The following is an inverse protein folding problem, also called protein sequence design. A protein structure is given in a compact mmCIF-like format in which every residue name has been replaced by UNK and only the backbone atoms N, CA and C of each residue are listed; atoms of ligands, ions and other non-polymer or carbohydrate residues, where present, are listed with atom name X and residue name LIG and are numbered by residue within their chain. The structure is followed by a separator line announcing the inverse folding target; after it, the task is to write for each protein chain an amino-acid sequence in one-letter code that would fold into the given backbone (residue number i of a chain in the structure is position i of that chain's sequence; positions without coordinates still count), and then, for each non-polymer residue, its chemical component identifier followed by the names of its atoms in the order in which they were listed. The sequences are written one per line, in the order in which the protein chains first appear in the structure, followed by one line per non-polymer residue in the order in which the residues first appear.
data_IF_506225483509
#
_entry.id   IF_506225483509
#
_cell.length_a   1.000
_cell.length_b   1.000
_cell.length_c   1.000
_cell.angle_alpha   90.00
_cell.angle_beta   90.00
_cell.angle_gamma   90.00
#
_symmetry.space_group_name_H-M   'P 1'
#
loop_
_entity.id
_entity.type
_entity.pdbx_description
1 polymer ?
#
# COMPACT_ATOMS: atom_id res chain seq x y z
N UNK A 1 -5.40 12.89 18.69
CA UNK A 1 -5.17 11.73 18.45
C UNK A 1 -5.91 11.27 17.41
N UNK A 2 -5.37 11.59 16.01
CA UNK A 2 -5.82 10.94 14.40
C UNK A 2 -5.62 9.14 14.54
N UNK A 3 -6.76 9.05 13.58
CA UNK A 3 -7.05 7.72 13.18
C UNK A 3 -6.70 7.53 12.13
N UNK A 4 -5.82 6.26 11.75
CA UNK A 4 -5.45 5.88 10.65
C UNK A 4 -6.00 4.53 10.17
N UNK A 5 -6.71 4.38 9.08
CA UNK A 5 -7.55 3.01 8.87
C UNK A 5 -6.56 2.33 7.78
N UNK A 6 -5.91 1.17 8.12
CA UNK A 6 -5.56 0.18 6.61
C UNK A 6 -6.59 -0.21 5.90
N UNK A 7 -6.64 -0.03 4.67
CA UNK A 7 -7.14 -0.49 3.43
C UNK A 7 -6.31 -1.63 2.55
N UNK A 8 -6.77 -2.48 2.39
CA UNK A 8 -6.36 -3.46 1.52
C UNK A 8 -6.81 -3.36 0.16
N UNK A 9 -6.53 -3.91 -0.89
CA UNK A 9 -7.30 -4.01 -1.94
C UNK A 9 -7.77 -4.88 -2.95
N UNK A 10 -7.77 -5.93 -2.00
CA UNK A 10 -8.26 -7.61 -1.73
C UNK A 10 -9.58 -7.31 -1.39
N UNK A 11 -10.43 -8.01 -2.57
CA UNK A 11 -11.91 -8.17 -1.72
C UNK A 11 -12.17 -9.75 -1.62
N UNK A 12 -12.32 -10.24 -0.84
CA UNK A 12 -12.52 -11.67 -0.52
C UNK A 12 -13.92 -11.94 -1.08
N UNK A 13 -14.14 -13.12 -1.65
CA UNK A 13 -15.44 -13.43 -2.38
C UNK A 13 -16.87 -13.44 -1.78
N UNK A 14 -16.77 -13.50 -0.63
CA UNK A 14 -17.65 -13.25 0.75
C UNK A 14 -18.76 -12.01 0.70
N UNK A 15 -17.74 -11.06 0.32
CA UNK A 15 -17.94 -9.69 0.59
C UNK A 15 -18.73 -9.23 -0.42
N UNK A 16 -20.02 -8.59 0.81
CA UNK A 16 -21.02 -7.51 0.13
C UNK A 16 -20.80 -7.18 -1.66
N UNK A 17 -19.56 -6.60 -1.71
CA UNK A 17 -18.98 -5.64 -2.66
C UNK A 17 -18.68 -6.47 -4.18
N UNK A 18 -18.18 -8.13 -3.98
CA UNK A 18 -17.86 -8.73 -4.93
C UNK A 18 -18.53 -9.06 -5.76
N UNK A 19 -19.52 -9.33 -6.11
CA UNK A 19 -20.73 -9.74 -7.04
C UNK A 19 -21.20 -8.63 -7.99
N UNK A 20 -20.83 -7.79 -6.86
CA UNK A 20 -21.17 -6.60 -7.53
C UNK A 20 -19.78 -5.90 -8.35
N UNK A 21 -18.76 -5.58 -8.03
CA UNK A 21 -17.61 -5.54 -8.63
C UNK A 21 -17.44 -6.87 -9.66
N UNK A 22 -17.37 -7.46 -9.87
CA UNK A 22 -17.48 -8.45 -10.45
C UNK A 22 -18.02 -8.46 -11.52
N UNK A 23 -18.90 -8.20 -11.68
CA UNK A 23 -20.59 -7.65 -13.05
C UNK A 23 -20.04 -6.72 -13.29
N UNK A 24 -19.84 -5.28 -12.79
CA UNK A 24 -19.13 -4.24 -12.85
C UNK A 24 -17.67 -4.38 -13.82
N UNK A 25 -16.89 -5.11 -13.85
CA UNK A 25 -15.61 -5.50 -14.69
C UNK A 25 -14.38 -4.88 -13.46
N UNK A 26 -14.75 -4.51 -12.16
CA UNK A 26 -13.64 -3.32 -11.30
C UNK A 26 -12.77 -4.11 -10.74
N UNK A 27 -12.67 -5.35 -11.20
CA UNK A 27 -11.57 -6.53 -10.60
C UNK A 27 -11.13 -7.23 -11.32
N UNK A 28 -9.21 -7.19 -11.16
CA UNK A 28 -8.32 -8.20 -11.32
C UNK A 28 -8.95 -9.22 -12.94
N UNK A 29 -8.42 -9.45 -14.02
CA UNK A 29 -9.61 -10.59 -14.68
C UNK A 29 -7.49 -11.17 -15.35
N UNK A 30 -7.79 -12.13 -15.95
CA UNK A 30 -6.79 -12.99 -16.85
C UNK A 30 -6.51 -11.80 -17.97
N UNK A 31 -5.39 -12.64 -18.87
CA UNK A 31 -5.24 -11.96 -20.34
C UNK A 31 -6.64 -12.52 -21.13
N UNK A 32 -7.05 -13.40 -20.83
CA UNK A 32 -7.93 -14.33 -21.72
C UNK A 32 -9.17 -13.20 -21.07
N UNK A 33 -9.40 -12.19 -20.51
CA UNK A 33 -10.36 -11.68 -19.72
C UNK A 33 -11.64 -13.03 -18.89
N UNK A 34 -10.98 -13.78 -18.59
CA UNK A 34 -11.76 -14.91 -17.66
C UNK A 34 -11.09 -14.00 -16.15
N UNK A 35 -12.48 -14.10 -15.17
CA UNK A 35 -12.50 -13.83 -13.79
C UNK A 35 -11.09 -15.01 -13.24
N UNK A 36 -10.90 -14.64 -12.05
CA UNK A 36 -9.77 -15.14 -11.43
C UNK A 36 -9.90 -15.20 -9.55
N UNK A 37 -9.37 -16.24 -9.57
CA UNK A 37 -9.14 -16.18 -7.66
C UNK A 37 -8.18 -16.11 -7.22
N UNK A 38 -7.36 -15.57 -6.16
CA UNK A 38 -6.08 -15.34 -5.70
C UNK A 38 -6.00 -16.15 -4.07
N UNK A 39 -5.30 -16.89 -3.92
CA UNK A 39 -5.22 -17.58 -2.40
C UNK A 39 -4.55 -16.63 -1.69
N UNK A 40 -4.91 -15.89 -1.64
CA UNK A 40 -3.99 -14.46 -0.15
C UNK A 40 -4.51 -14.48 0.81
N UNK A 41 -4.47 -14.71 1.88
CA UNK A 41 -5.44 -14.42 3.03
C UNK A 41 -6.76 -15.12 3.14
N UNK A 42 -6.90 -16.24 2.03
CA UNK A 42 -8.14 -16.79 1.97
C UNK A 42 -8.23 -16.67 0.04
N UNK A 43 -10.09 -16.90 -0.44
CA UNK A 43 -10.38 -16.98 -1.37
C UNK A 43 -10.67 -15.15 -1.68
N UNK A 44 -9.55 -15.38 -2.48
CA UNK A 44 -10.04 -13.28 -2.64
C UNK A 44 -9.82 -13.53 -4.40
N UNK A 45 -9.97 -11.55 -4.85
CA UNK A 45 -9.15 -11.21 -6.21
C UNK A 45 -8.83 -9.67 -5.41
N UNK A 46 -7.47 -8.94 -6.75
CA UNK A 46 -7.55 -7.80 -6.28
C UNK A 46 -8.33 -6.73 -7.14
N UNK A 47 -8.77 -5.89 -6.65
CA UNK A 47 -9.34 -4.54 -7.35
C UNK A 47 -8.43 -4.01 -8.09
N UNK A 48 -9.27 -3.76 -9.91
CA UNK A 48 -8.33 -3.28 -11.07
C UNK A 48 -8.02 -1.45 -10.72
N UNK A 49 -7.28 -1.06 -9.36
CA UNK A 49 -7.02 0.06 -8.97
C UNK A 49 -6.55 1.06 -10.41
N UNK A 50 -6.36 0.53 -11.95
CA UNK A 50 -5.91 1.14 -13.04
C UNK A 50 -7.41 1.93 -13.66
N UNK A 51 -8.45 0.87 -13.41
CA UNK A 51 -9.71 1.51 -13.47
C UNK A 51 -10.53 2.71 -13.04
N UNK A 52 -10.62 3.92 -13.80
CA UNK A 52 -11.35 4.96 -13.35
C UNK A 52 -12.54 4.63 -12.23
N UNK A 53 -13.84 3.42 -12.65
CA UNK A 53 -14.69 3.47 -12.17
C UNK A 53 -14.28 2.56 -11.51
N UNK A 54 -13.44 1.55 -11.02
CA UNK A 54 -12.96 0.82 -9.71
C UNK A 54 -12.80 2.14 -8.49
N UNK A 55 -11.69 2.89 -9.13
CA UNK A 55 -11.44 4.06 -8.26
C UNK A 55 -12.74 4.48 -7.35
N UNK A 56 -13.35 5.34 -8.32
CA UNK A 56 -15.10 6.25 -8.00
C UNK A 56 -15.72 4.59 -7.13
N UNK A 57 -15.71 3.72 -7.29
CA UNK A 57 -16.72 2.15 -6.46
C UNK A 57 -16.59 2.33 -5.32
N UNK A 58 -15.22 2.26 -5.07
CA UNK A 58 -14.12 1.86 -4.06
C UNK A 58 -14.22 3.49 -3.24
N UNK A 59 -13.66 4.27 -3.57
CA UNK A 59 -13.56 5.58 -2.60
C UNK A 59 -15.09 5.92 -1.97
N UNK A 60 -16.23 5.60 -2.89
CA UNK A 60 -17.98 6.02 -2.00
C UNK A 60 -17.66 5.37 -1.03
N UNK A 61 -17.45 3.49 -1.20
CA UNK A 61 -17.53 2.75 -0.36
C UNK A 61 -16.96 3.29 1.11
N UNK A 62 -15.19 3.64 0.63
CA UNK A 62 -14.20 4.22 2.01
C UNK A 62 -14.89 5.59 2.69
N UNK A 63 -15.54 6.79 1.34
CA UNK A 63 -16.12 7.93 1.57
C UNK A 63 -16.87 7.66 2.96
N UNK A 64 -17.90 6.81 2.83
CA UNK A 64 -19.38 6.33 3.54
C UNK A 64 -19.49 5.73 4.82
N UNK A 65 -17.88 4.47 4.91
CA UNK A 65 -17.84 4.14 5.80
C UNK A 65 -16.66 4.57 6.77
N UNK A 66 -15.96 5.17 6.50
CA UNK A 66 -14.03 6.16 6.55
C UNK A 66 -14.39 7.60 6.98
N UNK A 67 -14.48 8.41 5.96
CA UNK A 67 -14.32 9.76 6.05
C UNK A 67 -15.18 10.81 6.36
N UNK A 68 -16.52 9.96 6.00
CA UNK A 68 -17.62 10.97 6.39
C UNK A 68 -17.75 10.23 7.88
N UNK A 69 -17.13 10.03 8.47
CA UNK A 69 -16.89 9.52 10.14
C UNK A 69 -16.19 10.48 10.91
N UNK A 70 -14.97 11.00 10.18
CA UNK A 70 -14.12 12.14 10.19
C UNK A 70 -12.63 11.25 10.16
N UNK A 71 -12.11 9.94 9.31
CA UNK A 71 -11.14 9.92 9.48
C UNK A 71 -10.64 10.57 7.63
N UNK A 72 -9.48 10.44 8.00
CA UNK A 72 -8.71 11.89 7.29
C UNK A 72 -7.35 11.06 6.57
N UNK A 73 -7.44 10.14 7.22
CA UNK A 73 -5.65 9.08 7.04
C UNK A 73 -5.66 7.64 6.92
N UNK A 74 -5.16 7.05 5.76
CA UNK A 74 -5.06 5.98 5.61
C UNK A 74 -4.45 5.46 5.17
N UNK A 75 -3.94 4.16 5.80
CA UNK A 75 -2.78 3.15 5.49
C UNK A 75 -2.96 2.29 4.44
N UNK A 76 -2.54 2.27 3.06
CA UNK A 76 -2.74 1.61 2.11
C UNK A 76 -1.71 0.65 1.63
N UNK A 77 -2.14 -0.65 2.18
CA UNK A 77 -0.97 -1.64 2.30
C UNK A 77 -1.46 -2.48 1.41
N UNK A 78 -0.63 -3.35 0.50
CA UNK A 78 -0.40 -4.94 0.25
C UNK A 78 -1.19 -4.53 -1.10
N UNK A 79 -0.16 -3.27 -1.66
CA UNK A 79 -0.96 -2.10 -3.21
C UNK A 79 0.35 -2.60 -3.79
N UNK A 80 0.83 -3.85 -3.68
CA UNK A 80 2.18 -4.01 -5.06
C UNK A 80 1.37 -4.48 -6.20
N UNK A 81 -0.14 -4.97 -6.42
CA UNK A 81 -0.15 -6.07 -5.54
C UNK A 81 0.62 -7.30 -4.98
N UNK A 82 0.63 -8.18 -3.61
CA UNK A 82 1.20 -9.53 -3.88
C UNK A 82 0.14 -10.66 -4.65
N UNK A 83 -0.02 -10.83 -5.51
CA UNK A 83 -0.25 -11.98 -6.22
C UNK A 83 0.35 -13.43 -6.15
N UNK A 84 -0.74 -14.06 -5.54
CA UNK A 84 0.06 -15.69 -4.78
C UNK A 84 0.54 -16.66 -5.61
N UNK A 85 0.37 -16.35 -7.00
CA UNK A 85 0.87 -17.16 -7.67
C UNK A 85 2.18 -16.53 -8.86
N UNK A 86 2.59 -15.26 -8.50
CA UNK A 86 3.67 -14.52 -9.12
C UNK A 86 3.80 -15.12 -11.14
N UNK A 87 2.21 -15.20 -11.09
CA UNK A 87 1.76 -15.87 -12.71
C UNK A 87 1.64 -14.08 -13.63
N UNK A 88 2.22 -13.13 -13.18
CA UNK A 88 2.02 -12.39 -13.85
C UNK A 88 1.64 -11.40 -15.32
N UNK A 89 2.25 -12.68 -16.17
CA UNK A 89 1.75 -12.56 -17.75
C UNK A 89 0.36 -13.40 -17.97
N UNK A 90 -0.20 -13.91 -16.46
CA UNK A 90 -1.44 -14.05 -16.89
C UNK A 90 -2.82 -12.96 -16.72
N UNK A 91 -2.11 -12.52 -16.03
CA UNK A 91 -2.76 -11.19 -15.07
C UNK A 91 -3.53 -9.60 -16.56
N UNK A 92 -4.45 -9.41 -16.33
CA UNK A 92 -4.95 -8.12 -16.83
C UNK A 92 -5.07 -7.08 -16.08
N UNK A 93 -5.22 -5.93 -15.72
CA UNK A 93 -6.14 -4.89 -15.86
C UNK A 93 -6.67 -3.70 -16.99
N UNK A 94 -7.13 -3.21 -16.67
CA UNK A 94 -8.15 -2.10 -17.48
C UNK A 94 -6.86 -1.48 -18.22
N UNK A 95 -5.95 -1.06 -18.22
CA UNK A 95 -5.14 -0.11 -18.70
C UNK A 95 -3.61 -1.20 -19.85
N UNK A 96 -4.26 -2.59 -19.16
CA UNK A 96 -3.12 -3.71 -19.91
C UNK A 96 -3.22 -4.77 -19.64
N UNK A 97 -1.81 -5.41 -19.82
CA UNK A 97 -1.35 -6.51 -18.94
C UNK A 97 -0.52 -6.02 -18.12
N UNK A 98 -0.68 -6.82 -16.96
CA UNK A 98 0.41 -6.47 -15.87
C UNK A 98 1.93 -6.72 -16.20
N UNK A 99 2.00 -7.87 -17.17
CA UNK A 99 3.69 -7.98 -16.66
C UNK A 99 4.18 -6.17 -17.93
N UNK A 100 3.61 -5.69 -18.69
CA UNK A 100 3.56 -4.39 -19.15
C UNK A 100 3.59 -3.19 -18.34
N UNK A 101 2.89 -2.76 -17.49
CA UNK A 101 2.30 -2.32 -16.90
C UNK A 101 2.05 -2.20 -15.04
N UNK A 102 2.36 -3.35 -14.88
CA UNK A 102 1.93 -3.93 -13.58
C UNK A 102 2.56 -3.04 -12.45
N UNK A 103 3.96 -1.85 -12.75
CA UNK A 103 4.58 -1.63 -11.85
C UNK A 103 3.73 -0.04 -11.35
N UNK A 104 2.41 0.46 -11.96
CA UNK A 104 1.45 1.58 -12.14
C UNK A 104 0.57 1.59 -10.79
N UNK A 105 0.37 0.14 -10.60
CA UNK A 105 -1.14 -0.04 -9.53
C UNK A 105 -0.55 0.46 -8.23
N UNK A 106 0.21 0.71 -7.85
CA UNK A 106 0.60 1.72 -6.46
C UNK A 106 0.54 3.13 -6.25
N UNK A 107 1.21 3.75 -7.15
CA UNK A 107 0.62 4.83 -7.87
C UNK A 107 -1.34 5.23 -7.92
N UNK A 108 -1.49 4.73 -9.00
CA UNK A 108 -3.32 4.26 -9.06
C UNK A 108 -3.88 4.42 -8.11
N UNK A 109 -3.22 3.35 -7.18
CA UNK A 109 -3.84 2.72 -5.87
C UNK A 109 -4.57 4.34 -4.98
N UNK A 110 -2.79 4.46 -4.92
CA UNK A 110 -2.37 6.06 -3.68
C UNK A 110 -3.71 7.29 -4.49
N UNK A 111 -3.71 7.56 -5.81
CA UNK A 111 -4.51 8.30 -6.83
C UNK A 111 -5.80 8.10 -6.58
N UNK A 112 -6.13 6.60 -5.96
CA UNK A 112 -7.40 6.70 -5.87
C UNK A 112 -8.05 7.49 -4.36
N UNK A 113 -7.26 7.28 -3.39
CA UNK A 113 -7.77 7.51 -2.43
C UNK A 113 -7.20 9.39 -2.21
N UNK A 114 -5.90 9.97 -2.41
CA UNK A 114 -5.32 11.27 -3.13
C UNK A 114 -6.76 12.18 -3.18
N UNK A 115 -6.98 11.52 -5.22
CA UNK A 115 -8.27 11.99 -5.55
C UNK A 115 -9.83 12.38 -4.91
N UNK A 116 -10.30 11.23 -3.66
CA UNK A 116 -11.60 10.89 -3.01
C UNK A 116 -11.38 12.24 -2.22
N UNK A 117 -10.07 11.64 -1.47
CA UNK A 117 -9.88 12.76 -0.11
C UNK A 117 -10.33 14.61 -0.65
N UNK A 118 -9.53 14.53 -1.60
CA UNK A 118 -9.50 15.83 -2.15
C UNK A 118 -11.01 16.36 -2.73
N UNK A 119 -11.59 15.48 -3.35
CA UNK A 119 -13.00 15.69 -3.70
C UNK A 119 -13.65 16.02 -2.42
N UNK A 120 -13.53 15.18 -1.25
CA UNK A 120 -14.52 15.26 -0.22
C UNK A 120 -13.74 16.65 0.61
N UNK A 121 -13.05 17.68 -0.06
CA UNK A 121 -12.99 18.84 0.57
C UNK A 121 -10.86 19.13 1.82
N UNK A 122 -10.50 17.58 1.52
CA UNK A 122 -9.61 17.85 2.16
C UNK A 122 -7.80 17.99 1.36
N UNK A 123 -7.58 19.51 2.41
CA UNK A 123 -5.96 20.10 1.07
C UNK A 123 -4.88 19.16 1.32
N UNK A 124 -4.50 18.67 3.11
CA UNK A 124 -3.36 18.23 3.22
C UNK A 124 -3.38 17.06 2.76
N UNK A 125 -2.99 15.90 2.05
CA UNK A 125 -3.73 14.63 1.99
C UNK A 125 -1.98 13.65 1.99
N UNK A 126 -1.79 12.97 2.80
CA UNK A 126 -1.18 11.95 3.14
C UNK A 126 -1.51 10.78 3.28
N UNK A 127 -0.82 10.27 2.58
CA UNK A 127 -1.35 8.36 2.67
C UNK A 127 -0.21 7.58 3.03
N UNK A 128 0.05 6.16 4.16
CA UNK A 128 0.87 5.60 4.14
C UNK A 128 0.40 4.74 3.18
N UNK A 129 1.69 4.66 2.26
CA UNK A 129 2.01 3.41 1.23
C UNK A 129 2.96 2.34 1.20
N UNK A 130 2.91 1.03 1.32
CA UNK A 130 3.23 -0.05 1.35
C UNK A 130 4.70 0.39 0.03
N UNK A 131 4.54 0.41 -1.15
CA UNK A 131 4.99 0.88 -2.27
C UNK A 131 4.22 1.70 -2.71
N UNK A 132 5.29 1.93 -4.14
CA UNK A 132 4.97 3.21 -4.84
C UNK A 132 6.06 3.03 -6.26
N UNK A 133 5.56 3.97 -7.59
CA UNK A 133 5.81 4.03 -8.79
C UNK A 133 6.45 5.36 -9.00
N UNK A 134 7.18 5.52 -9.77
CA UNK A 134 7.29 6.89 -10.83
C UNK A 134 5.76 7.74 -10.62
N UNK A 135 5.87 8.75 -10.09
CA UNK A 135 4.57 9.78 -9.80
C UNK A 135 3.59 9.77 -8.93
N UNK A 136 4.27 8.19 -7.87
CA UNK A 136 3.27 8.16 -6.58
C UNK A 136 3.46 9.44 -5.67
N UNK A 137 4.37 10.64 -5.88
CA UNK A 137 4.66 11.82 -4.87
C UNK A 137 3.39 12.52 -4.91
N UNK A 138 3.21 12.60 -6.14
CA UNK A 138 1.89 13.78 -6.67
C UNK A 138 1.01 13.36 -5.82
N UNK A 139 0.72 12.10 -5.47
CA UNK A 139 -0.69 11.71 -4.72
C UNK A 139 -0.77 11.53 -3.10
N UNK A 140 0.39 12.11 -2.39
CA UNK A 140 0.87 11.80 -1.01
C UNK A 140 1.30 10.87 -0.84
N UNK A 141 2.12 10.28 -1.11
CA UNK A 141 2.49 9.28 -1.00
C UNK A 141 3.38 9.29 0.02
N UNK A 142 3.47 8.67 1.64
CA UNK A 142 4.12 8.30 2.56
C UNK A 142 5.02 7.03 2.97
N UNK A 143 5.80 6.74 2.05
CA UNK A 143 6.41 5.40 1.90
C UNK A 143 6.96 4.64 2.87
N UNK A 144 6.67 3.09 3.28
CA UNK A 144 7.66 2.73 3.93
C UNK A 144 8.54 1.19 3.08
N UNK A 145 9.08 0.66 4.32
CA UNK A 145 9.96 -0.08 3.83
C UNK A 145 9.03 -1.79 3.54
N UNK A 146 7.97 -1.65 4.04
CA UNK A 146 7.53 -3.42 3.73
C UNK A 146 8.21 -3.82 5.33
N UNK A 147 7.68 -5.40 5.20
CA UNK A 147 8.38 -6.38 6.22
C UNK A 147 9.26 -6.34 5.96
N UNK A 148 10.31 -5.85 7.10
CA UNK A 148 11.70 -6.13 6.97
C UNK A 148 12.07 -6.81 8.46
N UNK A 149 13.34 -7.58 8.46
CA UNK A 149 13.50 -7.96 9.40
C UNK A 149 14.44 -6.91 10.59
N UNK A 150 13.53 -7.78 11.69
CA UNK A 150 14.81 -7.18 12.70
C UNK A 150 16.42 -7.46 13.00
N UNK A 151 17.20 -7.31 12.08
CA UNK A 151 18.41 -7.39 11.78
C UNK A 151 19.43 -6.07 11.50
N UNK A 152 20.70 -5.84 11.94
CA UNK A 152 21.68 -4.77 11.52
C UNK A 152 22.00 -4.70 9.60
N UNK A 153 21.76 -5.98 9.54
CA UNK A 153 21.76 -6.21 7.40
C UNK A 153 20.61 -5.37 7.50
N UNK A 154 19.43 -5.75 7.51
CA UNK A 154 18.28 -5.04 6.91
C UNK A 154 18.18 -3.57 7.35
N UNK A 155 18.56 -2.97 8.65
CA UNK A 155 18.67 -1.60 9.01
C UNK A 155 19.53 -0.97 8.08
N UNK A 156 20.95 -1.34 7.69
CA UNK A 156 21.69 -0.62 7.02
C UNK A 156 21.32 -0.72 5.35
N UNK A 157 20.20 -1.58 5.16
CA UNK A 157 19.62 -1.11 3.69
C UNK A 157 18.43 -0.34 3.85
N UNK A 158 17.99 -0.06 5.01
CA UNK A 158 17.07 0.83 4.83
C UNK A 158 17.30 2.27 4.83
N UNK A 159 18.31 2.56 5.37
CA UNK A 159 19.35 3.76 5.33
C UNK A 159 19.73 4.14 4.11
N UNK A 160 19.74 3.23 3.25
CA UNK A 160 20.07 3.32 1.87
C UNK A 160 19.23 3.71 0.73
N UNK A 161 18.23 2.69 1.32
CA UNK A 161 16.65 2.76 0.55
C UNK A 161 16.20 4.05 0.81
N UNK A 162 16.34 5.10 2.43
CA UNK A 162 15.16 6.03 2.17
C UNK A 162 16.31 6.96 1.31
N UNK A 163 17.63 7.26 1.53
CA UNK A 163 17.97 8.18 0.46
C UNK A 163 17.61 7.78 -0.80
N UNK A 164 18.01 6.76 -1.33
CA UNK A 164 17.37 6.48 -2.88
C UNK A 164 16.03 7.27 -3.53
N UNK A 165 15.00 6.68 -2.01
CA UNK A 165 13.67 7.40 -2.36
C UNK A 165 14.00 8.76 -2.41
N UNK A 166 14.31 9.38 -1.87
CA UNK A 166 14.78 10.82 -2.07
C UNK A 166 15.34 11.40 -3.29
N UNK A 167 16.04 10.75 -3.76
CA UNK A 167 16.96 10.93 -5.03
C UNK A 167 15.75 11.03 -5.85
N UNK A 168 15.11 9.65 -5.89
CA UNK A 168 13.88 9.60 -6.69
C UNK A 168 13.00 10.59 -6.66
N UNK A 169 12.53 11.69 -5.97
CA UNK A 169 11.39 12.29 -5.69
C UNK A 169 10.81 11.82 -4.56
N UNK A 170 10.96 10.84 -4.15
CA UNK A 170 9.80 10.30 -2.51
C UNK A 170 10.69 10.69 -1.76
N UNK A 171 10.35 11.91 -1.40
CA UNK A 171 11.12 12.26 0.14
C UNK A 171 10.24 12.22 1.74
N UNK A 172 9.28 11.68 1.41
CA UNK A 172 8.43 11.21 2.23
C UNK A 172 8.85 9.66 2.76
N UNK A 173 9.53 9.48 3.25
CA UNK A 173 10.06 7.88 3.71
C UNK A 173 9.90 7.36 5.18
N UNK A 174 9.50 6.37 5.63
CA UNK A 174 9.78 5.70 6.97
C UNK A 174 10.13 4.13 6.89
N UNK A 175 10.54 3.72 7.65
CA UNK A 175 10.23 2.12 8.22
C UNK A 175 9.51 1.69 9.27
N UNK A 176 9.64 0.81 9.50
CA UNK A 176 9.54 -0.12 10.50
C UNK A 176 10.28 0.33 11.57
N UNK A 177 10.10 0.49 12.57
CA UNK A 177 11.42 1.28 13.89
C UNK A 177 11.69 -0.31 14.17
N UNK A 178 12.65 -1.08 14.31
CA UNK A 178 13.04 -2.08 15.35
C UNK A 178 12.78 -3.32 14.24
N UNK A 179 12.33 -3.06 12.66
CA UNK A 179 11.72 -3.89 11.96
C UNK A 179 10.58 -4.83 12.15
N UNK A 180 10.41 -5.20 11.78
CA UNK A 180 8.85 -5.80 11.61
C UNK A 180 8.34 -7.40 11.73
N UNK A 181 10.07 -8.09 11.42
CA UNK A 181 9.69 -9.49 11.64
C UNK A 181 11.11 -10.22 12.76
N UNK A 182 10.76 -11.01 13.87
CA UNK A 182 12.11 -11.45 14.36
C UNK A 182 12.65 -10.57 15.38
N UNK A 183 11.94 -9.27 15.54
CA UNK A 183 12.38 -8.58 17.36
C UNK A 183 11.64 -9.51 18.88
N UNK A 184 13.15 -9.78 19.43
CA UNK A 184 12.84 -10.60 21.09
C UNK A 184 13.16 -8.93 21.64
N UNK A 185 12.19 -8.62 22.67
CA UNK A 185 12.29 -7.83 23.43
C UNK A 185 13.71 -7.73 24.74
N UNK A 186 13.46 -8.87 24.60
CA UNK A 186 14.38 -9.70 26.01
C UNK A 186 16.05 -9.68 25.20
N UNK A 187 16.29 -10.23 24.06
CA UNK A 187 17.20 -10.08 23.64
C UNK A 187 18.12 -8.63 23.61
N UNK A 188 19.32 -8.68 24.19
CA UNK A 188 20.24 -7.31 24.28
C UNK A 188 20.61 -7.34 22.96
N UNK A 189 20.63 -7.67 21.93
CA UNK A 189 20.94 -7.45 20.75
C UNK A 189 20.31 -6.60 19.54
N UNK A 190 19.32 -7.22 20.07
CA UNK A 190 17.58 -6.57 19.57
C UNK A 190 17.78 -5.16 20.24
N UNK A 191 17.78 -5.29 21.57
CA UNK A 191 17.31 -3.81 22.17
C UNK A 191 18.69 -2.83 21.48
N UNK A 192 19.83 -3.17 21.77
CA UNK A 192 21.20 -1.94 20.48
C UNK A 192 20.37 -1.85 19.23
N UNK A 193 20.30 -3.09 18.26
CA UNK A 193 19.68 -2.40 17.17
C UNK A 193 18.62 -1.81 17.29
N UNK A 194 16.74 -2.10 18.13
CA UNK A 194 16.17 -0.67 18.65
C UNK A 194 16.55 0.28 18.48
N UNK A 195 17.54 0.70 19.23
CA UNK A 195 18.13 1.82 19.78
C UNK A 195 18.72 2.54 18.69
N UNK A 196 19.71 2.12 17.91
CA UNK A 196 20.43 2.79 16.77
C UNK A 196 19.27 2.82 15.61
N UNK A 197 18.03 2.25 15.53
CA UNK A 197 17.03 2.21 14.65
C UNK A 197 16.01 3.77 15.03
N UNK A 198 16.07 3.92 16.40
CA UNK A 198 15.35 5.07 16.85
C UNK A 198 16.17 6.26 16.69
N UNK A 199 17.45 6.06 16.54
CA UNK A 199 18.71 7.31 16.19
C UNK A 199 18.18 7.53 14.78
N UNK A 200 18.10 6.79 14.22
CA UNK A 200 17.67 7.03 12.24
C UNK A 200 16.33 7.50 11.88
N UNK A 201 15.75 6.74 12.69
CA UNK A 201 14.03 7.13 12.64
C UNK A 201 13.66 8.50 13.46
N UNK A 202 14.73 9.15 14.06
CA UNK A 202 14.74 10.47 14.37
C UNK A 202 15.25 11.55 13.27
N UNK A 203 15.88 10.97 12.39
CA UNK A 203 16.38 12.04 11.34
C UNK A 203 15.15 11.61 9.88
N UNK A 204 14.57 10.86 9.80
CA UNK A 204 13.52 10.36 8.97
C UNK A 204 12.10 11.50 9.09
N UNK A 205 11.45 11.57 7.77
CA UNK A 205 10.11 12.44 7.42
C UNK A 205 9.37 12.30 8.68
N UNK A 206 8.97 11.22 8.69
CA UNK A 206 8.61 10.34 10.10
C UNK A 206 8.80 9.17 10.33
N UNK A 207 8.49 9.38 11.68
CA UNK A 207 9.22 7.99 12.56
C UNK A 207 7.88 7.22 13.12
N UNK A 208 7.87 6.05 12.89
CA UNK A 208 6.68 5.09 13.09
C UNK A 208 7.59 4.04 13.42
N UNK A 209 6.92 3.46 14.75
CA UNK A 209 7.02 2.34 15.35
C UNK A 209 5.54 1.31 15.17
N UNK A 210 6.14 -0.06 14.30
CA UNK A 210 5.73 -1.31 13.47
C UNK A 210 6.19 -2.81 13.95
N UNK A 211 5.78 -3.23 14.25
CA UNK A 211 5.63 -4.93 13.97
C UNK A 211 5.19 -5.72 15.13
#
# INVERSE_FOLDING_TARGET
IETMVSIWPQIDWRSENYEEMKQQGLLVKSNAGVDVQMLFHGNNVFLDATNPRTRKYVWEKVKKNYADLGIRTFWLDEAEPEFSTYEYECYRYAAGPVEEIGNIYPREYSRMFYEGQKENGQEDIVNLVRCAWLGSQKYGALVWSGDIFSTYEDFRKQICAGLHMGLCGIPWWTTDIGGFHGGVTEDPDFQELLVRWFQFGTFCPVMRIHG
#
